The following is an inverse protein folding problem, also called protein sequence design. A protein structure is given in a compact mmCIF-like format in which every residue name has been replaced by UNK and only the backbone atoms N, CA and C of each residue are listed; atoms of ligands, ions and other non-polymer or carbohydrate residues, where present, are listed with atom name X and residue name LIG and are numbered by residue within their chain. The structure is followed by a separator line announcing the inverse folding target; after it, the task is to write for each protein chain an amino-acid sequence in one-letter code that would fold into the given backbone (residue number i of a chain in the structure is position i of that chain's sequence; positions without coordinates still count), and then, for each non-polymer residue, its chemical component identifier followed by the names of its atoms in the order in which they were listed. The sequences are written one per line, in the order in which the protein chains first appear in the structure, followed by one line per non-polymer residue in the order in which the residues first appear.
data_IF_129243660675
#
_entry.id   IF_129243660675
#
_cell.length_a   1.000
_cell.length_b   1.000
_cell.length_c   1.000
_cell.angle_alpha   90.00
_cell.angle_beta   90.00
_cell.angle_gamma   90.00
#
_symmetry.space_group_name_H-M   'P 1'
#
loop_
_entity.id
_entity.type
_entity.pdbx_description
1 polymer ?
#
# COMPACT_ATOMS: atom_id res chain seq x y z
N UNK A 1 4.17 15.54 -37.77
CA UNK A 1 4.41 14.56 -37.31
C UNK A 1 3.87 14.81 -36.30
N UNK A 2 3.48 12.81 -35.70
CA UNK A 2 3.42 12.99 -34.64
C UNK A 2 4.47 12.42 -33.62
N UNK A 3 4.03 12.86 -32.26
CA UNK A 3 5.58 12.49 -31.10
C UNK A 3 6.15 11.86 -31.37
N UNK A 4 6.52 10.99 -32.29
CA UNK A 4 7.24 9.86 -32.35
C UNK A 4 8.42 9.88 -33.76
N UNK A 5 7.77 11.15 -34.56
CA UNK A 5 8.63 11.26 -35.38
C UNK A 5 8.60 10.34 -36.30
N UNK A 6 9.55 11.06 -37.36
CA UNK A 6 9.62 9.74 -38.76
C UNK A 6 8.15 9.53 -39.53
N UNK A 7 7.04 10.48 -38.98
CA UNK A 7 6.22 10.19 -40.35
C UNK A 7 5.27 11.91 -40.23
N UNK A 8 6.17 12.82 -40.01
CA UNK A 8 5.86 13.97 -41.04
C UNK A 8 5.94 14.05 -42.86
N UNK A 9 5.21 14.53 -43.43
CA UNK A 9 4.95 14.56 -44.63
C UNK A 9 5.02 16.57 -44.89
N UNK A 10 5.98 16.45 -46.46
CA UNK A 10 5.25 17.72 -47.25
C UNK A 10 4.86 17.37 -48.61
N UNK A 11 3.66 17.95 -48.96
CA UNK A 11 3.02 17.60 -50.01
C UNK A 11 3.27 19.41 -51.04
N UNK A 12 3.84 19.37 -51.57
CA UNK A 12 3.55 20.18 -52.95
C UNK A 12 2.73 20.51 -53.70
N UNK A 13 1.82 22.08 -53.48
CA UNK A 13 0.96 22.37 -54.28
C UNK A 13 1.47 23.58 -55.88
N UNK A 14 1.21 22.94 -57.10
CA UNK A 14 1.58 24.00 -58.24
C UNK A 14 0.41 24.14 -59.03
N UNK A 15 0.48 25.61 -59.23
CA UNK A 15 -0.20 25.84 -60.54
C UNK A 15 -0.45 25.24 -61.55
N UNK A 16 0.76 24.85 -62.01
CA UNK A 16 0.98 24.31 -63.42
C UNK A 16 1.56 22.64 -63.08
N UNK A 17 1.53 21.63 -62.90
CA UNK A 17 2.19 20.41 -62.25
C UNK A 17 3.01 20.11 -63.58
N UNK A 18 2.57 20.33 -64.86
CA UNK A 18 3.15 19.99 -65.86
C UNK A 18 4.41 20.57 -66.11
N UNK A 19 4.85 21.65 -66.10
CA UNK A 19 5.99 21.84 -65.89
C UNK A 19 6.73 22.49 -65.58
N UNK A 20 6.81 21.36 -63.98
CA UNK A 20 7.52 20.97 -63.05
C UNK A 20 8.07 19.56 -63.34
N UNK A 21 9.19 19.46 -62.99
CA UNK A 21 9.76 17.92 -62.75
C UNK A 21 10.39 17.47 -62.21
N UNK A 22 10.84 18.05 -61.37
CA UNK A 22 11.32 17.57 -59.78
C UNK A 22 11.61 18.40 -58.47
N UNK A 23 11.25 17.72 -57.68
CA UNK A 23 11.40 18.29 -56.50
C UNK A 23 12.55 17.47 -55.11
N UNK A 24 12.63 18.51 -54.60
CA UNK A 24 13.93 18.42 -53.50
C UNK A 24 13.45 19.16 -52.05
N UNK A 25 14.24 17.79 -51.14
CA UNK A 25 13.83 19.00 -49.78
C UNK A 25 15.19 18.53 -49.32
N UNK A 26 16.17 18.50 -49.58
CA UNK A 26 17.73 18.42 -49.36
C UNK A 26 18.29 19.81 -50.21
N UNK A 27 19.52 19.97 -49.53
CA UNK A 27 20.68 21.16 -49.92
C UNK A 27 21.00 20.90 -51.73
N UNK A 28 20.20 20.05 -52.34
CA UNK A 28 20.29 20.06 -54.27
C UNK A 28 20.90 18.79 -54.51
N UNK A 29 21.26 17.73 -53.79
CA UNK A 29 21.82 16.71 -53.97
C UNK A 29 21.05 15.09 -54.31
N UNK A 30 19.46 15.16 -53.87
CA UNK A 30 18.42 14.32 -54.12
C UNK A 30 17.31 14.70 -54.57
N UNK A 31 16.81 14.24 -55.65
CA UNK A 31 15.79 14.76 -56.87
C UNK A 31 14.77 13.72 -56.49
N UNK A 32 13.26 13.73 -56.73
CA UNK A 32 12.15 12.68 -56.95
C UNK A 32 11.09 13.33 -57.41
N UNK A 33 10.55 12.63 -58.34
CA UNK A 33 9.70 12.70 -59.31
C UNK A 33 8.47 12.89 -58.73
N UNK A 34 8.03 12.90 -57.50
CA UNK A 34 6.69 13.25 -56.81
C UNK A 34 6.61 14.42 -56.05
N UNK A 35 5.73 14.67 -55.69
CA UNK A 35 5.67 16.10 -55.10
C UNK A 35 5.22 15.95 -53.72
N UNK A 36 4.66 14.57 -52.82
CA UNK A 36 5.35 14.32 -51.38
C UNK A 36 6.37 13.46 -51.12
N UNK A 37 6.70 14.29 -49.97
CA UNK A 37 7.65 14.01 -48.71
C UNK A 37 7.35 13.39 -48.01
N UNK A 38 7.63 11.83 -47.55
CA UNK A 38 7.05 11.27 -46.51
C UNK A 38 8.62 10.80 -45.22
N UNK A 39 8.20 10.52 -44.04
CA UNK A 39 8.72 9.90 -43.53
C UNK A 39 10.11 11.24 -42.61
N UNK A 40 9.58 12.52 -42.23
CA UNK A 40 10.40 13.37 -42.00
C UNK A 40 10.02 14.03 -40.66
N UNK A 41 11.12 13.93 -40.15
CA UNK A 41 11.30 14.79 -38.64
C UNK A 41 11.06 15.89 -38.76
N UNK A 42 10.49 16.15 -37.75
CA UNK A 42 10.60 17.88 -37.19
C UNK A 42 11.59 18.43 -38.13
N UNK A 43 11.26 20.03 -37.97
CA UNK A 43 12.80 20.37 -38.91
C UNK A 43 12.21 21.39 -39.50
N UNK A 44 13.25 22.48 -39.88
CA UNK A 44 12.77 23.34 -40.94
C UNK A 44 13.45 22.82 -42.14
N UNK A 45 12.63 22.58 -43.56
CA UNK A 45 12.89 22.06 -44.65
C UNK A 45 12.96 23.41 -45.84
N UNK A 46 13.98 22.84 -46.60
CA UNK A 46 14.41 23.94 -47.59
C UNK A 46 13.82 23.30 -49.20
N UNK A 47 12.59 23.77 -49.47
CA UNK A 47 11.84 22.78 -50.20
C UNK A 47 12.19 23.30 -51.78
N UNK A 48 12.68 22.67 -52.28
CA UNK A 48 13.40 23.08 -53.89
C UNK A 48 12.69 22.47 -55.22
N UNK A 49 12.11 23.44 -55.87
CA UNK A 49 11.61 22.74 -57.61
C UNK A 49 12.46 22.87 -58.49
N UNK A 50 12.10 22.22 -59.29
CA UNK A 50 13.38 22.36 -60.66
C UNK A 50 11.89 22.20 -62.19
N UNK A 51 11.84 23.04 -63.15
CA UNK A 51 11.21 23.45 -63.52
C UNK A 51 11.92 22.88 -65.23
N UNK A 52 10.95 22.24 -66.52
CA UNK A 52 11.65 21.76 -67.24
C UNK A 52 12.75 22.61 -68.19
N UNK A 53 13.05 23.95 -68.04
CA UNK A 53 14.05 24.46 -68.47
C UNK A 53 15.31 24.55 -67.78
N UNK A 54 15.65 23.58 -66.35
CA UNK A 54 16.28 24.07 -65.27
C UNK A 54 16.49 25.29 -64.46
N UNK A 55 15.38 26.22 -64.56
CA UNK A 55 15.14 27.00 -63.54
C UNK A 55 14.65 26.36 -62.02
N UNK A 56 15.43 27.02 -60.99
CA UNK A 56 15.08 26.26 -59.71
C UNK A 56 14.77 27.39 -58.96
N UNK A 57 13.68 26.92 -58.45
CA UNK A 57 13.27 27.88 -56.72
C UNK A 57 13.13 27.31 -55.57
N UNK A 58 13.14 28.08 -54.86
CA UNK A 58 13.21 27.45 -53.21
C UNK A 58 11.76 28.15 -52.02
N UNK A 59 11.61 27.34 -51.31
CA UNK A 59 11.01 27.53 -50.22
C UNK A 59 11.30 27.02 -48.47
N UNK A 60 11.08 28.10 -47.60
CA UNK A 60 11.44 27.16 -46.12
C UNK A 60 9.95 27.00 -45.59
N UNK A 61 9.98 25.45 -45.17
CA UNK A 61 8.53 25.00 -44.80
C UNK A 61 8.99 24.56 -43.30
N UNK A 62 8.47 24.60 -41.81
CA UNK A 62 8.77 23.94 -41.06
C UNK A 62 7.72 22.86 -40.87
N UNK A 63 8.12 21.72 -40.65
CA UNK A 63 7.70 20.22 -39.87
C UNK A 63 7.57 20.27 -38.57
N UNK A 64 6.01 21.08 -38.49
CA UNK A 64 6.21 20.43 -36.78
C UNK A 64 5.32 19.31 -35.87
N UNK A 65 5.29 19.07 -35.01
CA UNK A 65 4.52 18.14 -34.28
C UNK A 65 2.89 18.63 -34.16
N UNK A 66 2.37 17.72 -34.27
CA UNK A 66 0.73 17.85 -34.26
C UNK A 66 0.21 18.29 -32.97
N UNK A 67 -0.58 19.55 -32.56
CA UNK A 67 -0.46 20.40 -31.34
C UNK A 67 -1.56 19.60 -30.33
N UNK A 68 -1.82 18.23 -30.31
CA UNK A 68 -2.38 17.52 -29.53
C UNK A 68 -1.92 16.05 -29.41
N UNK A 69 -1.23 16.31 -28.89
CA UNK A 69 -0.54 14.36 -28.31
C UNK A 69 -2.04 13.96 -27.75
N UNK A 70 -2.68 13.12 -28.22
CA UNK A 70 -3.76 12.61 -27.39
C UNK A 70 -2.74 10.76 -27.42
N UNK A 71 -1.81 10.81 -26.06
CA UNK A 71 -0.83 9.47 -25.64
C UNK A 71 -1.70 8.16 -24.70
N UNK A 72 -2.40 7.53 -25.93
CA UNK A 72 -3.19 6.52 -25.40
C UNK A 72 -2.50 5.89 -24.21
N UNK A 73 -2.77 6.26 -23.05
CA UNK A 73 -2.17 5.88 -21.57
C UNK A 73 -2.83 5.21 -20.85
N UNK A 74 -3.34 3.49 -20.24
CA UNK A 74 -3.77 3.19 -19.89
C UNK A 74 -3.16 2.97 -18.23
N UNK A 75 -3.43 3.27 -17.28
CA UNK A 75 -2.92 2.82 -16.35
C UNK A 75 -3.55 2.31 -15.18
N UNK A 76 -3.22 0.95 -14.42
CA UNK A 76 -3.41 0.49 -13.37
C UNK A 76 -2.96 1.13 -12.12
N UNK A 77 -3.38 1.20 -10.84
CA UNK A 77 -2.73 1.22 -9.53
C UNK A 77 -3.22 -0.12 -8.75
N UNK A 78 -2.45 -0.51 -7.63
CA UNK A 78 -3.06 -1.43 -6.54
C UNK A 78 -2.91 -1.05 -5.46
N UNK A 79 -3.83 -0.93 -4.44
CA UNK A 79 -3.41 -0.48 -2.99
C UNK A 79 -2.74 -1.44 -2.07
N UNK A 80 -2.09 -0.66 -0.95
CA UNK A 80 -1.08 -1.48 -0.09
C UNK A 80 -2.40 -2.97 0.52
N UNK A 81 -1.55 -3.50 0.63
CA UNK A 81 -1.78 -4.85 1.41
C UNK A 81 -2.34 -4.73 2.54
N UNK A 82 -1.19 -4.00 3.30
CA UNK A 82 -1.80 -4.00 5.19
C UNK A 82 -1.17 -2.64 5.65
N UNK A 83 -1.74 -2.21 6.78
CA UNK A 83 -1.50 -0.73 6.97
C UNK A 83 -0.07 -0.61 7.61
N UNK A 84 0.60 0.30 6.96
CA UNK A 84 2.11 0.59 7.19
C UNK A 84 3.23 0.16 6.53
N UNK A 85 2.74 -1.13 5.46
CA UNK A 85 3.19 -1.69 4.27
C UNK A 85 3.40 -0.30 3.05
N UNK A 86 4.55 -0.90 2.26
CA UNK A 86 4.79 -0.34 1.11
C UNK A 86 4.77 -1.07 0.06
N UNK A 87 3.60 -1.62 -0.45
CA UNK A 87 3.85 -2.93 -1.14
C UNK A 87 2.48 -2.18 -2.57
N UNK A 88 2.04 -1.02 -2.65
CA UNK A 88 1.50 -0.74 -3.48
C UNK A 88 2.11 -0.21 -4.81
N UNK A 89 1.15 -0.66 -5.90
CA UNK A 89 1.76 -0.56 -7.53
C UNK A 89 1.07 0.48 -7.95
N UNK A 90 1.79 0.48 -9.40
CA UNK A 90 1.66 1.38 -10.34
C UNK A 90 2.39 0.92 -11.71
N UNK A 91 1.11 0.51 -12.79
CA UNK A 91 1.46 0.06 -13.87
C UNK A 91 1.03 0.85 -14.60
N UNK A 92 2.46 1.24 -16.38
CA UNK A 92 1.22 1.46 -17.38
C UNK A 92 1.15 0.52 -17.93
N UNK A 93 0.08 0.35 -18.71
CA UNK A 93 -0.58 -1.13 -19.48
C UNK A 93 0.05 -0.60 -21.14
N UNK A 94 0.94 -1.88 -22.01
CA UNK A 94 1.02 -1.54 -23.03
C UNK A 94 1.91 -0.56 -23.52
N UNK A 95 2.83 -0.22 -22.76
CA UNK A 95 4.07 1.18 -22.48
C UNK A 95 4.19 1.06 -24.35
N UNK A 96 4.24 2.26 -24.87
CA UNK A 96 5.23 2.16 -26.25
C UNK A 96 6.25 2.45 -26.18
N UNK A 97 7.19 2.15 -27.23
CA UNK A 97 8.62 2.13 -26.94
C UNK A 97 9.32 3.97 -27.72
N UNK A 98 8.30 4.63 -28.23
CA UNK A 98 8.20 5.81 -28.26
C UNK A 98 8.27 7.12 -26.98
N UNK A 99 8.13 6.07 -25.95
CA UNK A 99 8.45 7.51 -24.64
C UNK A 99 9.18 6.67 -23.49
N UNK A 100 9.32 7.33 -22.88
CA UNK A 100 9.67 7.35 -21.58
C UNK A 100 8.82 7.66 -20.78
N UNK A 101 8.87 6.77 -19.71
CA UNK A 101 7.95 7.24 -18.73
C UNK A 101 8.62 7.52 -17.25
N UNK A 102 8.06 8.58 -16.44
CA UNK A 102 8.55 9.14 -14.83
C UNK A 102 7.24 8.91 -14.32
N UNK A 103 7.45 8.51 -13.24
CA UNK A 103 6.42 8.33 -11.98
C UNK A 103 6.66 9.66 -11.38
N UNK A 104 5.31 10.02 -10.90
CA UNK A 104 5.17 11.30 -10.22
C UNK A 104 4.42 11.39 -8.84
N UNK A 105 4.41 11.67 -7.63
CA UNK A 105 3.47 12.11 -6.62
C UNK A 105 3.17 13.17 -6.46
N UNK A 106 2.04 13.40 -6.01
CA UNK A 106 1.41 14.62 -5.51
C UNK A 106 2.21 14.58 -4.08
N UNK A 107 2.69 15.99 -3.38
CA UNK A 107 3.27 16.07 -2.29
C UNK A 107 2.37 17.53 -1.70
N UNK A 108 1.83 17.84 -0.63
CA UNK A 108 1.62 19.05 0.14
C UNK A 108 2.19 20.52 -0.55
N UNK A 109 3.62 20.28 -0.61
CA UNK A 109 4.61 20.81 -1.26
C UNK A 109 5.05 21.01 -2.34
N UNK A 110 5.05 20.01 -3.14
CA UNK A 110 5.11 20.45 -4.70
C UNK A 110 4.00 19.26 -5.41
N UNK A 111 3.30 20.30 -6.36
CA UNK A 111 2.39 19.00 -7.24
C UNK A 111 2.40 18.06 -7.74
N UNK A 112 4.33 18.02 -8.44
CA UNK A 112 4.27 16.95 -8.98
C UNK A 112 5.89 16.61 -8.92
N UNK A 113 6.52 15.21 -7.70
CA UNK A 113 7.77 15.37 -7.66
C UNK A 113 7.56 14.10 -8.63
N UNK A 114 8.75 13.90 -9.55
CA UNK A 114 9.49 12.74 -9.99
C UNK A 114 10.00 11.88 -8.76
N UNK A 115 10.03 10.27 -8.86
CA UNK A 115 10.18 9.47 -7.80
C UNK A 115 10.67 8.04 -8.81
N UNK A 116 10.11 8.01 -9.80
CA UNK A 116 10.72 6.85 -10.80
C UNK A 116 11.16 7.02 -11.95
N UNK A 117 11.17 6.34 -12.96
CA UNK A 117 11.62 5.78 -14.08
C UNK A 117 10.68 4.33 -14.68
N UNK A 118 10.08 4.15 -15.42
CA UNK A 118 9.80 2.87 -16.16
C UNK A 118 8.46 2.66 -16.73
N UNK A 119 8.01 1.63 -16.58
CA UNK A 119 6.31 1.06 -17.02
C UNK A 119 5.90 0.57 -15.82
N UNK A 120 6.39 -0.36 -14.63
CA UNK A 120 5.72 -0.52 -13.96
C UNK A 120 6.66 0.03 -12.13
N UNK A 121 5.81 0.28 -11.43
CA UNK A 121 6.54 0.84 -10.14
C UNK A 121 5.98 0.25 -9.00
N UNK A 122 6.80 -0.40 -7.88
CA UNK A 122 6.37 -1.31 -6.79
C UNK A 122 7.02 -0.23 -5.55
N UNK A 123 6.57 -0.75 -4.84
CA UNK A 123 7.15 -0.48 -3.17
C UNK A 123 6.32 1.12 -2.70
N UNK A 124 5.29 1.35 -3.31
CA UNK A 124 4.49 2.37 -2.93
C UNK A 124 4.09 2.81 -1.97
N UNK A 125 4.05 4.00 -1.39
CA UNK A 125 3.02 4.33 -0.08
C UNK A 125 1.83 5.26 -0.01
N UNK A 126 0.80 5.16 0.74
CA UNK A 126 -0.19 5.83 0.17
C UNK A 126 -0.11 7.44 -0.34
N UNK A 127 -0.88 7.67 -1.05
CA UNK A 127 -1.03 8.66 -1.98
C UNK A 127 -1.66 9.02 -3.49
N UNK A 128 -1.54 10.26 -3.79
CA UNK A 128 -1.67 10.41 -5.07
C UNK A 128 -0.75 10.17 -6.16
N UNK A 129 -0.93 9.63 -7.15
CA UNK A 129 0.33 9.05 -8.44
C UNK A 129 -0.17 9.44 -9.71
N UNK A 130 1.06 9.46 -10.19
CA UNK A 130 0.34 9.34 -12.19
C UNK A 130 1.84 8.95 -12.91
N UNK A 131 1.55 9.07 -14.07
CA UNK A 131 2.67 8.89 -14.82
C UNK A 131 3.02 10.33 -15.92
N UNK A 132 4.15 10.61 -16.37
CA UNK A 132 4.08 11.40 -17.27
C UNK A 132 4.90 10.48 -18.46
N UNK A 133 4.87 10.45 -19.95
CA UNK A 133 4.63 9.74 -20.87
C UNK A 133 5.70 10.96 -21.76
N UNK A 134 6.78 10.86 -21.69
CA UNK A 134 7.83 12.11 -22.81
C UNK A 134 8.18 11.49 -23.95
N UNK A 135 7.89 12.03 -24.81
CA UNK A 135 8.68 11.06 -26.44
C UNK A 135 10.38 11.09 -26.26
N UNK A 136 10.97 9.97 -27.05
CA UNK A 136 12.42 10.31 -26.34
C UNK A 136 12.80 11.53 -27.61
N UNK A 137 12.06 12.52 -28.02
CA UNK A 137 12.03 13.28 -28.84
C UNK A 137 12.34 14.57 -27.90
N UNK A 138 11.95 14.67 -27.08
CA UNK A 138 11.48 15.37 -25.73
C UNK A 138 10.34 16.51 -25.83
N UNK A 139 9.73 16.25 -27.23
CA UNK A 139 8.88 16.98 -27.44
C UNK A 139 7.28 17.12 -27.07
N UNK A 140 6.96 15.88 -26.84
CA UNK A 140 5.78 15.32 -26.54
C UNK A 140 5.34 14.90 -25.24
N UNK A 141 5.04 15.79 -24.19
CA UNK A 141 4.65 14.89 -22.64
C UNK A 141 3.13 15.19 -22.61
N UNK A 142 2.44 14.25 -22.34
CA UNK A 142 1.28 13.86 -21.50
C UNK A 142 1.35 12.95 -20.23
N UNK A 143 0.39 13.44 -20.14
CA UNK A 143 0.03 13.17 -18.47
C UNK A 143 -1.16 11.99 -18.17
N UNK A 144 -0.90 11.20 -17.79
CA UNK A 144 -1.96 9.90 -16.79
C UNK A 144 -2.77 10.40 -15.90
N UNK A 145 -4.35 10.11 -16.38
CA UNK A 145 -5.44 10.06 -14.99
C UNK A 145 -4.55 9.91 -13.55
N UNK A 146 -4.74 10.63 -12.63
CA UNK A 146 -4.25 10.78 -11.35
C UNK A 146 -4.88 9.51 -10.84
N UNK A 147 -4.53 8.74 -9.87
CA UNK A 147 -4.45 7.53 -9.19
C UNK A 147 -4.86 7.66 -7.76
N UNK A 148 -5.22 7.10 -6.99
CA UNK A 148 -4.91 7.34 -5.25
C UNK A 148 -4.80 5.36 -5.01
N UNK A 149 -3.64 5.38 -4.25
CA UNK A 149 -3.37 4.29 -3.69
C UNK A 149 -3.32 4.59 -2.02
N UNK A 150 -4.84 3.50 -1.90
CA UNK A 150 -5.32 3.72 -0.49
C UNK A 150 -3.92 2.67 0.27
N UNK A 151 -3.91 3.19 1.76
CA UNK A 151 -3.92 1.43 2.35
C UNK A 151 -5.38 1.28 3.52
N UNK A 152 -5.19 0.22 4.16
CA UNK A 152 -6.27 -0.22 5.17
C UNK A 152 -6.16 0.93 6.34
N UNK A 153 -6.94 0.82 7.37
CA UNK A 153 -6.83 1.38 8.60
C UNK A 153 -5.87 0.21 9.73
N UNK A 154 -5.29 1.14 10.42
CA UNK A 154 -4.32 0.12 11.30
C UNK A 154 -5.53 -0.75 12.03
N UNK A 155 -5.47 -1.80 12.35
CA UNK A 155 -6.00 -2.55 13.59
C UNK A 155 -6.03 -2.33 14.83
N UNK A 156 -7.34 -1.74 15.54
CA UNK A 156 -6.90 -1.89 16.91
C UNK A 156 -8.17 -2.73 17.27
N UNK A 157 -7.37 -3.44 19.08
CA UNK A 157 -7.94 -4.20 19.73
C UNK A 157 -7.39 -3.81 21.16
N UNK A 158 -8.42 -4.28 22.20
CA UNK A 158 -7.54 -4.26 23.52
C UNK A 158 -7.82 -5.23 23.96
N UNK A 159 -7.26 -6.46 24.45
CA UNK A 159 -7.52 -7.35 25.00
C UNK A 159 -7.83 -7.01 26.97
N UNK A 160 -8.66 -8.10 27.57
CA UNK A 160 -9.22 -7.99 28.39
C UNK A 160 -8.57 -9.13 29.26
N UNK A 161 -8.20 -9.80 30.41
CA UNK A 161 -7.82 -10.91 31.22
C UNK A 161 -8.98 -10.96 32.55
N UNK A 162 -9.40 -11.89 32.87
CA UNK A 162 -9.94 -12.42 34.41
C UNK A 162 -8.47 -13.08 34.79
N UNK A 163 -8.33 -13.02 36.09
CA UNK A 163 -7.40 -13.71 36.63
C UNK A 163 -8.31 -14.70 37.31
N UNK A 164 -6.85 -16.14 37.69
CA UNK A 164 -7.18 -17.50 38.10
C UNK A 164 -7.20 -17.15 39.92
N UNK A 165 -8.51 -17.69 40.02
CA UNK A 165 -9.32 -17.44 41.24
C UNK A 165 -8.83 -18.79 42.33
N UNK A 166 -8.47 -20.12 41.58
CA UNK A 166 -8.39 -21.46 42.63
C UNK A 166 -7.52 -22.49 41.33
N UNK A 167 -6.39 -22.86 42.30
CA UNK A 167 -5.31 -23.80 42.22
C UNK A 167 -5.82 -25.42 42.61
N UNK A 168 -6.98 -25.43 43.28
CA UNK A 168 -7.58 -26.65 43.04
C UNK A 168 -7.81 -27.71 42.08
N UNK A 169 -6.75 -28.89 41.72
CA UNK A 169 -6.13 -29.34 40.62
C UNK A 169 -5.83 -29.39 39.58
N UNK A 170 -4.96 -28.22 39.37
CA UNK A 170 -4.47 -27.56 38.13
C UNK A 170 -5.72 -26.97 37.39
N UNK A 171 -6.88 -26.75 37.74
CA UNK A 171 -8.18 -26.37 36.77
C UNK A 171 -7.17 -24.75 36.82
N UNK A 172 -7.15 -24.63 35.21
CA UNK A 172 -6.57 -23.17 34.39
C UNK A 172 -8.59 -22.46 34.40
N UNK A 173 -8.86 -21.44 35.13
CA UNK A 173 -9.99 -20.85 35.32
C UNK A 173 -10.26 -19.59 34.65
N UNK A 174 -8.70 -18.85 34.20
CA UNK A 174 -8.81 -17.19 33.63
C UNK A 174 -9.46 -17.26 32.63
N UNK A 175 -9.20 -16.09 31.84
CA UNK A 175 -9.76 -16.26 30.50
C UNK A 175 -9.42 -14.98 29.88
N UNK A 176 -9.03 -15.01 28.55
CA UNK A 176 -8.38 -13.64 28.00
C UNK A 176 -9.98 -13.27 26.85
N UNK A 177 -10.43 -12.22 26.53
CA UNK A 177 -11.58 -11.54 25.86
C UNK A 177 -10.98 -10.34 25.38
N UNK A 178 -11.71 -10.29 24.11
CA UNK A 178 -11.53 -9.30 22.67
C UNK A 178 -13.14 -8.61 22.38
N UNK A 179 -13.86 -8.67 23.77
CA UNK A 179 -14.92 -7.72 23.68
C UNK A 179 -15.29 -6.46 22.94
N UNK A 180 -13.92 -5.83 23.10
CA UNK A 180 -14.20 -4.79 22.02
C UNK A 180 -12.92 -5.49 20.48
N UNK A 181 -14.73 -5.83 19.24
CA UNK A 181 -13.80 -6.67 18.35
C UNK A 181 -13.28 -5.46 17.88
N UNK A 182 -12.16 -5.80 17.19
CA UNK A 182 -10.92 -4.93 16.33
C UNK A 182 -11.55 -4.02 15.27
N UNK A 183 -11.10 -2.97 15.83
CA UNK A 183 -11.56 -1.93 14.20
C UNK A 183 -10.52 -1.74 13.05
N UNK A 184 -10.35 -1.35 12.34
CA UNK A 184 -9.75 -1.22 11.18
C UNK A 184 -9.18 -2.47 10.15
N UNK A 185 -8.28 -2.61 8.99
CA UNK A 185 -7.81 -3.69 8.68
C UNK A 185 -8.85 -4.54 7.68
N UNK A 186 -9.10 -5.71 7.31
CA UNK A 186 -10.42 -6.28 6.74
C UNK A 186 -10.95 -7.14 6.96
N UNK A 187 -11.88 -7.50 7.38
CA UNK A 187 -12.66 -8.88 8.01
C UNK A 187 -12.81 -10.01 6.81
N UNK A 188 -12.27 -11.02 7.42
CA UNK A 188 -12.81 -11.43 8.71
C UNK A 188 -11.67 -11.47 9.57
N UNK A 189 -11.65 -11.54 10.87
CA UNK A 189 -10.45 -11.80 11.50
C UNK A 189 -10.18 -12.52 12.01
N UNK A 190 -9.23 -13.55 12.18
CA UNK A 190 -8.60 -13.96 12.79
C UNK A 190 -7.85 -14.17 14.35
N UNK A 191 -7.93 -15.05 15.24
CA UNK A 191 -7.15 -14.71 16.30
C UNK A 191 -5.91 -15.63 17.08
N UNK A 192 -4.98 -15.54 17.41
CA UNK A 192 -4.72 -16.18 17.75
C UNK A 192 -3.98 -16.00 19.51
N UNK A 193 -3.56 -16.81 20.68
CA UNK A 193 -3.30 -16.68 22.28
C UNK A 193 -1.98 -17.47 22.42
N UNK A 194 -1.26 -17.11 22.42
CA UNK A 194 0.17 -17.76 22.81
C UNK A 194 0.75 -17.82 24.19
N UNK A 195 0.91 -18.49 24.56
CA UNK A 195 1.80 -18.32 26.38
C UNK A 195 3.22 -17.92 25.50
N UNK A 196 3.56 -16.82 26.29
CA UNK A 196 5.22 -16.35 25.70
C UNK A 196 6.03 -17.12 26.34
N UNK A 197 7.16 -17.49 25.09
CA UNK A 197 8.32 -18.36 25.38
C UNK A 197 7.61 -19.97 25.15
N UNK A 198 6.48 -19.85 24.80
CA UNK A 198 6.04 -21.16 24.27
C UNK A 198 5.97 -21.61 22.82
N UNK A 199 5.75 -23.13 21.81
CA UNK A 199 5.52 -22.73 20.51
C UNK A 199 4.17 -23.22 20.76
N UNK A 200 2.98 -23.26 21.71
CA UNK A 200 2.09 -23.87 21.51
C UNK A 200 0.89 -22.88 21.22
N UNK A 201 0.21 -22.78 20.18
CA UNK A 201 -0.64 -21.94 19.62
C UNK A 201 -2.17 -21.99 20.14
N UNK A 202 -2.86 -21.09 20.74
CA UNK A 202 -4.03 -21.75 20.57
C UNK A 202 -4.79 -21.05 19.56
N UNK A 203 -5.41 -21.34 18.89
CA UNK A 203 -6.02 -20.97 17.59
C UNK A 203 -5.95 -21.59 16.31
N UNK A 204 -5.85 -21.09 14.92
CA UNK A 204 -7.14 -20.02 15.03
C UNK A 204 -8.95 -19.97 15.59
N UNK A 205 -9.42 -19.09 15.73
CA UNK A 205 -10.47 -19.47 16.29
C UNK A 205 -11.75 -18.81 15.53
N UNK A 206 -12.41 -18.73 15.04
CA UNK A 206 -13.33 -17.60 14.11
C UNK A 206 -14.69 -16.85 14.80
N UNK A 207 -14.93 -17.25 15.85
CA UNK A 207 -16.38 -16.52 16.18
C UNK A 207 -16.38 -15.88 17.42
N UNK A 208 -16.21 -16.38 18.62
CA UNK A 208 -16.24 -15.70 19.92
C UNK A 208 -14.94 -15.10 20.34
N UNK A 209 -14.84 -13.89 20.81
CA UNK A 209 -13.33 -13.05 20.95
C UNK A 209 -13.69 -13.86 22.77
N UNK A 210 -13.72 -14.88 23.24
CA UNK A 210 -13.34 -15.10 24.35
C UNK A 210 -12.43 -16.39 25.10
N UNK A 211 -11.33 -16.25 25.04
CA UNK A 211 -10.27 -17.60 25.20
C UNK A 211 -10.36 -17.75 26.81
N UNK A 212 -11.17 -19.13 26.88
CA UNK A 212 -11.46 -19.48 28.64
C UNK A 212 -10.44 -20.41 28.83
N UNK A 213 -10.06 -21.21 29.69
CA UNK A 213 -9.59 -22.20 30.32
C UNK A 213 -7.90 -21.79 30.48
N UNK A 214 -7.72 -20.49 30.75
CA UNK A 214 -6.44 -19.68 30.58
C UNK A 214 -5.69 -20.08 31.77
N UNK A 215 -4.47 -20.38 32.08
CA UNK A 215 -3.61 -20.67 33.34
C UNK A 215 -3.15 -19.09 33.47
N UNK A 216 -2.38 -18.94 35.20
CA UNK A 216 -1.90 -17.45 35.14
C UNK A 216 -0.29 -17.83 34.07
N UNK A 217 -0.30 -16.55 33.84
CA UNK A 217 0.64 -16.43 33.01
C UNK A 217 1.06 -14.89 31.79
N UNK A 218 1.63 -15.16 31.41
CA UNK A 218 2.03 -14.08 30.25
C UNK A 218 1.56 -14.72 29.12
N UNK A 219 0.72 -13.92 27.98
CA UNK A 219 0.39 -14.37 26.67
C UNK A 219 0.26 -13.45 25.41
N UNK A 220 0.68 -13.78 24.53
CA UNK A 220 1.20 -12.91 23.03
C UNK A 220 -0.31 -13.68 22.54
N UNK A 221 -1.15 -11.95 22.23
CA UNK A 221 -2.32 -12.28 21.17
C UNK A 221 -1.86 -11.58 19.99
N UNK A 222 -2.59 -12.33 19.19
CA UNK A 222 -2.42 -11.82 17.70
C UNK A 222 -3.38 -12.15 17.01
N UNK A 223 -3.76 -11.12 16.30
CA UNK A 223 -4.74 -10.72 15.42
C UNK A 223 -4.25 -10.52 14.37
N UNK A 224 -5.20 -11.38 13.18
CA UNK A 224 -5.22 -11.63 11.97
C UNK A 224 -6.13 -10.95 11.09
N UNK A 225 -6.00 -9.98 9.79
CA UNK A 225 -7.26 -9.57 8.64
C UNK A 225 -7.28 -10.52 7.76
N UNK A 226 -8.44 -10.29 6.86
CA UNK A 226 -8.87 -11.14 5.54
C UNK A 226 -7.04 -11.05 5.05
N UNK A 227 -6.37 -9.89 4.85
CA UNK A 227 -5.01 -10.13 4.09
C UNK A 227 -3.59 -10.36 4.79
N UNK A 228 -3.94 -11.78 6.17
CA UNK A 228 -3.24 -11.53 6.75
C UNK A 228 -2.46 -10.79 7.54
N UNK A 229 -3.16 -9.31 7.56
CA UNK A 229 -1.49 -8.65 7.94
C UNK A 229 -2.27 -8.48 9.35
N UNK A 230 -1.17 -8.31 10.38
CA UNK A 230 -0.92 -9.05 11.79
C UNK A 230 -0.63 -7.85 12.84
N UNK A 231 -1.41 -7.50 13.63
CA UNK A 231 -0.78 -7.10 15.56
C UNK A 231 -0.56 -7.88 16.16
N UNK A 232 0.09 -7.41 17.24
CA UNK A 232 0.62 -8.42 18.00
C UNK A 232 0.66 -7.36 19.47
N UNK A 233 0.00 -8.22 20.85
CA UNK A 233 -0.21 -7.33 21.95
C UNK A 233 0.32 -8.32 22.87
N UNK A 234 1.09 -8.05 24.31
CA UNK A 234 1.09 -9.06 25.23
C UNK A 234 0.10 -8.76 26.51
N UNK A 235 -0.20 -9.75 27.23
CA UNK A 235 -1.82 -9.35 28.49
C UNK A 235 -0.81 -10.70 29.52
N UNK A 236 -1.04 -9.93 30.65
CA UNK A 236 -1.06 -11.27 31.60
C UNK A 236 -2.49 -11.38 32.53
N UNK A 237 -2.71 -12.76 32.55
CA UNK A 237 -3.44 -13.61 33.21
C UNK A 237 -2.86 -13.52 34.73
N UNK A 238 -3.41 -12.85 35.47
CA UNK A 238 -2.91 -13.07 37.10
C UNK A 238 -3.14 -14.20 37.80
N UNK A 239 -2.70 -15.00 38.56
CA UNK A 239 -2.59 -15.91 39.78
C UNK A 239 -3.19 -14.83 41.05
N UNK A 240 -4.36 -14.81 41.18
CA UNK A 240 -5.03 -14.41 42.24
C UNK A 240 -5.90 -15.54 43.27
N UNK A 241 -4.88 -16.70 43.28
CA UNK A 241 -5.32 -17.56 44.09
C UNK A 241 -5.57 -17.51 45.32
N UNK A 242 -6.47 -17.83 46.06
CA UNK A 242 -6.86 -17.52 48.08
C UNK A 242 -5.90 -18.47 48.33
N UNK A 243 -4.72 -17.82 49.97
CA UNK A 243 -4.01 -18.13 50.50
C UNK A 243 -4.43 -17.43 51.64
N UNK A 244 -4.03 -17.92 52.77
CA UNK A 244 -3.78 -17.58 53.88
C UNK A 244 -2.06 -17.22 54.35
N UNK A 245 -2.35 -15.46 55.03
CA UNK A 245 -0.61 -15.12 54.36
C UNK A 245 -0.54 -14.74 56.09
N UNK A 246 -1.14 -15.01 57.20
CA UNK A 246 -0.79 -14.44 58.55
C UNK A 246 -1.97 -14.81 59.32
N UNK A 247 -1.80 -15.09 60.89
CA UNK A 247 -2.72 -15.35 61.47
C UNK A 247 -2.36 -14.70 62.72
N UNK A 248 -3.23 -14.54 64.22
CA UNK A 248 -2.47 -13.89 65.28
C UNK A 248 -3.73 -14.62 66.22
N UNK A 249 -2.68 -15.23 67.13
CA UNK A 249 -3.78 -16.06 68.13
C UNK A 249 -3.96 -15.15 69.41
N UNK A 250 -5.16 -15.22 70.27
CA UNK A 250 -5.10 -14.75 70.98
C UNK A 250 -5.40 -15.75 71.75
N UNK A 251 -4.18 -16.24 73.18
CA UNK A 251 -4.88 -17.79 74.12
C UNK A 251 -5.51 -17.20 75.16
N UNK A 252 -6.75 -18.34 75.22
CA UNK A 252 -7.70 -17.96 76.08
C UNK A 252 -6.87 -17.95 77.51
N UNK A 253 -7.94 -16.46 78.44
CA UNK A 253 -7.27 -15.94 79.29
C UNK A 253 -6.96 -17.07 81.05
N UNK A 254 -7.65 -18.60 80.49
CA UNK A 254 -7.21 -19.50 81.89
C UNK A 254 -8.15 -20.66 81.03
N UNK A 255 -7.16 -22.08 81.81
CA UNK A 255 -7.73 -23.13 81.60
C UNK A 255 -9.38 -23.52 81.87
N UNK A 256 -10.27 -24.06 80.72
CA UNK A 256 -11.62 -23.64 80.45
C UNK A 256 -12.53 -22.62 80.29
N UNK A 257 -12.18 -21.42 79.71
CA UNK A 257 -12.26 -20.09 78.84
C UNK A 257 -12.68 -20.22 77.47
N UNK A 258 -13.69 -20.22 77.16
CA UNK A 258 -13.98 -20.17 76.00
C UNK A 258 -13.68 -18.53 75.09
N UNK A 259 -12.70 -17.98 75.69
CA UNK A 259 -12.39 -16.59 75.09
C UNK A 259 -11.06 -16.80 74.35
N UNK A 260 -10.68 -17.42 73.98
CA UNK A 260 -9.40 -17.52 72.21
C UNK A 260 -10.04 -16.49 72.14
N UNK A 261 -9.39 -15.86 70.67
CA UNK A 261 -9.65 -15.52 69.44
C UNK A 261 -8.62 -15.79 68.40
N UNK A 262 -8.83 -16.00 66.78
CA UNK A 262 -7.88 -16.54 66.23
C UNK A 262 -8.12 -15.62 65.40
N UNK A 263 -7.40 -14.22 64.76
CA UNK A 263 -7.36 -13.36 63.79
C UNK A 263 -6.96 -13.96 62.36
N UNK A 264 -7.53 -14.17 60.88
CA UNK A 264 -6.82 -14.68 60.27
C UNK A 264 -6.76 -13.72 59.32
N UNK A 265 -5.66 -13.45 58.45
CA UNK A 265 -5.38 -12.61 57.09
C UNK A 265 -5.06 -13.19 56.20
N UNK A 266 -6.19 -13.36 55.17
CA UNK A 266 -6.49 -14.46 54.43
C UNK A 266 -6.83 -13.07 52.56
N UNK A 267 -5.68 -13.54 51.74
CA UNK A 267 -5.87 -12.52 50.63
C UNK A 267 -6.05 -13.54 49.24
N UNK A 268 -6.38 -12.89 48.13
CA UNK A 268 -6.62 -13.41 47.35
C UNK A 268 -8.14 -14.09 46.94
N UNK A 269 -8.64 -15.11 46.22
CA UNK A 269 -9.40 -15.75 45.43
C UNK A 269 -10.59 -14.65 45.11
N UNK A 270 -11.83 -15.14 45.42
CA UNK A 270 -12.84 -14.27 44.76
C UNK A 270 -13.86 -14.24 45.37
N UNK A 271 -14.68 -13.51 46.06
CA UNK A 271 -16.10 -12.79 47.29
C UNK A 271 -15.55 -13.02 48.23
N UNK A 272 -16.89 -13.64 48.97
CA UNK A 272 -16.32 -13.35 50.80
C UNK A 272 -16.03 -14.48 51.48
N UNK A 273 -14.64 -14.37 52.37
CA UNK A 273 -14.23 -15.94 52.69
C UNK A 273 -14.76 -16.21 54.03
N UNK A 274 -14.99 -17.67 53.97
CA UNK A 274 -15.74 -18.51 54.83
C UNK A 274 -14.69 -19.45 55.48
N UNK A 275 -14.68 -19.54 56.40
CA UNK A 275 -13.46 -19.85 57.43
C UNK A 275 -14.45 -21.38 58.72
N UNK A 276 -14.12 -22.82 58.20
CA UNK A 276 -14.29 -23.99 58.81
C UNK A 276 -13.05 -24.12 60.27
N UNK A 277 -13.32 -24.30 61.28
CA UNK A 277 -12.80 -24.65 62.82
C UNK A 277 -13.12 -26.08 63.09
N UNK A 278 -12.18 -26.65 62.86
CA UNK A 278 -11.93 -27.86 63.34
C UNK A 278 -11.14 -28.27 65.04
#
# INVERSE_FOLDING_TARGET
ESCCGDDGHIIIFTDNPLAIVKYSIDTLFSWQDSSEFVNLYRGDYLVHIEDTNSCIDSMEVYVGVDSVPNINMTTQATDIVCHGDTNGTFKVYYPDSCYDYVLWRYTLFNPQVAIDTGSYFNELIKGYYGVIAISRSGTCIDSSIVRYIDSPAPIVYEPTASAVYCIANDVCNGSISLDGLPTGGILPYQYYVNEVYTNIPLGPIPITSTFSEICSGEYEVQVFDANACVVRDTIAVLDSSLYIDSFVVENSSCYGYDNGEITVYAHGGWGAYSYLWD
#
